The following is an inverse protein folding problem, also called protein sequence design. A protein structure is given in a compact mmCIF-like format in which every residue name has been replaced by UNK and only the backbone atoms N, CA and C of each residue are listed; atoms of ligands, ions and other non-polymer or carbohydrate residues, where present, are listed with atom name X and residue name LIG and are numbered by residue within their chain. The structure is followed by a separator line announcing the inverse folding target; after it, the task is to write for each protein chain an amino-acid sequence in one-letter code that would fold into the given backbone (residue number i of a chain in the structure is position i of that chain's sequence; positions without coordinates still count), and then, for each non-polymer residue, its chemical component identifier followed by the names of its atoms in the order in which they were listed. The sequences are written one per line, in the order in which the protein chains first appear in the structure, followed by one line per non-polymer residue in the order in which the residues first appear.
data_IF_614648170396
#
_entry.id   IF_614648170396
#
_cell.length_a   1.000
_cell.length_b   1.000
_cell.length_c   1.000
_cell.angle_alpha   90.00
_cell.angle_beta   90.00
_cell.angle_gamma   90.00
#
_symmetry.space_group_name_H-M   'P 1'
#
loop_
_entity.id
_entity.type
_entity.pdbx_description
1 polymer ?
#
# COMPACT_ATOMS: atom_id res chain seq x y z
N UNK A 1 -18.79 2.93 13.20
CA UNK A 1 -18.99 3.64 11.83
C UNK A 1 -17.63 3.42 11.47
N UNK A 2 -16.63 3.81 11.31
CA UNK A 2 -15.14 3.19 11.24
C UNK A 2 -15.03 1.66 10.60
N UNK A 3 -14.96 0.87 11.24
CA UNK A 3 -15.33 -0.22 11.11
C UNK A 3 -16.09 -0.94 9.98
N UNK A 4 -17.29 -0.77 10.16
CA UNK A 4 -18.51 -0.72 9.21
C UNK A 4 -18.51 -0.09 7.99
N UNK A 5 -17.58 1.09 8.03
CA UNK A 5 -17.24 1.84 6.50
C UNK A 5 -16.11 1.16 5.67
N UNK A 6 -15.49 0.02 6.69
CA UNK A 6 -14.41 -0.31 6.04
C UNK A 6 -14.60 -1.55 6.04
N UNK A 7 -15.45 -2.86 6.33
CA UNK A 7 -16.30 -3.59 5.84
C UNK A 7 -17.32 -3.28 4.59
N UNK A 8 -18.61 -2.89 4.72
CA UNK A 8 -19.62 -2.86 4.93
C UNK A 8 -19.77 -1.82 3.99
N UNK A 9 -18.94 -0.78 3.85
CA UNK A 9 -18.74 0.12 2.46
C UNK A 9 -19.81 1.25 3.24
N UNK A 10 -20.01 2.63 2.39
CA UNK A 10 -20.56 3.67 2.88
C UNK A 10 -22.20 3.81 3.01
N UNK A 11 -22.65 3.06 2.27
CA UNK A 11 -24.27 3.00 2.27
C UNK A 11 -24.78 2.20 3.83
N UNK A 12 -24.23 1.18 3.74
CA UNK A 12 -24.59 0.36 5.11
C UNK A 12 -24.03 1.03 6.14
N UNK A 13 -22.60 1.64 6.33
CA UNK A 13 -22.30 2.51 7.49
C UNK A 13 -23.43 3.10 7.50
N UNK A 14 -23.54 4.04 6.75
CA UNK A 14 -24.98 5.58 6.84
C UNK A 14 -26.26 4.29 7.45
N UNK A 15 -26.59 3.63 6.61
CA UNK A 15 -27.76 2.82 7.43
C UNK A 15 -27.97 2.15 9.15
N UNK A 16 -26.62 1.82 9.30
CA UNK A 16 -26.46 1.31 10.81
C UNK A 16 -26.43 3.04 11.39
N UNK A 17 -25.49 3.83 10.75
CA UNK A 17 -25.28 5.04 11.88
C UNK A 17 -26.84 5.26 12.30
N UNK A 18 -27.82 5.60 10.99
CA UNK A 18 -29.08 6.08 11.16
C UNK A 18 -29.98 5.66 11.89
N UNK A 19 -29.88 4.10 11.77
CA UNK A 19 -30.90 3.05 13.36
C UNK A 19 -30.09 3.20 14.61
N UNK A 20 -28.89 3.18 14.81
CA UNK A 20 -28.28 3.60 16.03
C UNK A 20 -28.62 5.35 16.86
N UNK A 21 -28.77 5.98 15.79
CA UNK A 21 -29.24 7.54 16.07
C UNK A 21 -30.32 8.02 15.60
N UNK A 22 -31.51 7.49 16.06
CA UNK A 22 -32.85 7.65 15.11
C UNK A 22 -33.12 9.15 15.47
N UNK A 23 -33.05 9.57 16.58
CA UNK A 23 -32.94 11.13 17.26
C UNK A 23 -32.25 12.40 16.37
N UNK A 24 -31.10 12.16 16.15
CA UNK A 24 -30.62 12.96 15.24
C UNK A 24 -30.91 13.74 14.02
N UNK A 25 -31.78 12.73 13.41
CA UNK A 25 -33.07 13.76 12.03
C UNK A 25 -33.84 15.03 12.93
N UNK A 26 -33.89 14.75 14.51
CA UNK A 26 -35.02 15.41 15.00
C UNK A 26 -34.35 16.71 15.29
N UNK A 27 -33.10 17.20 15.44
CA UNK A 27 -32.83 17.88 16.27
C UNK A 27 -32.99 19.57 15.70
N UNK A 28 -33.75 20.61 16.17
CA UNK A 28 -33.52 21.51 15.71
C UNK A 28 -32.08 22.61 15.67
N UNK A 29 -32.24 22.52 14.26
CA UNK A 29 -30.91 22.85 14.03
C UNK A 29 -29.92 22.07 12.69
N UNK A 30 -30.57 20.74 13.21
CA UNK A 30 -30.04 19.91 12.05
C UNK A 30 -29.28 18.90 12.95
N UNK A 31 -29.06 17.70 12.54
CA UNK A 31 -27.80 17.24 12.43
C UNK A 31 -26.47 17.35 12.03
N UNK A 32 -25.52 16.96 12.13
CA UNK A 32 -24.44 17.55 10.88
C UNK A 32 -24.78 15.75 10.20
N UNK A 33 -24.83 16.16 8.57
CA UNK A 33 -25.17 14.87 7.73
C UNK A 33 -24.33 13.73 8.28
N UNK A 34 -24.48 12.97 7.76
CA UNK A 34 -23.74 11.22 8.19
C UNK A 34 -22.16 11.86 7.62
N UNK A 35 -22.27 12.48 6.08
CA UNK A 35 -20.91 12.91 5.43
C UNK A 35 -19.87 13.82 6.71
N UNK A 36 -20.83 14.68 7.03
CA UNK A 36 -19.87 15.62 8.09
C UNK A 36 -19.55 15.11 9.48
N UNK A 37 -19.98 13.71 10.11
CA UNK A 37 -19.70 13.22 11.18
C UNK A 37 -18.12 12.30 10.65
N UNK A 38 -18.30 11.36 9.20
CA UNK A 38 -17.65 10.97 9.18
C UNK A 38 -16.43 11.62 8.73
N UNK A 39 -16.42 13.07 7.92
CA UNK A 39 -15.29 13.66 8.03
C UNK A 39 -14.74 13.79 9.43
N UNK A 40 -15.46 14.35 10.07
CA UNK A 40 -14.79 14.63 11.73
C UNK A 40 -13.76 13.60 11.57
N UNK A 41 -14.22 12.49 11.67
CA UNK A 41 -13.80 10.94 12.25
C UNK A 41 -12.38 10.87 11.47
N UNK A 42 -12.27 11.22 10.26
CA UNK A 42 -11.20 11.43 8.80
C UNK A 42 -10.05 12.34 9.39
N UNK A 43 -10.75 13.40 9.64
CA UNK A 43 -9.58 14.39 10.04
C UNK A 43 -9.42 14.15 11.38
N UNK A 44 -9.90 13.36 12.51
CA UNK A 44 -9.29 13.39 13.55
C UNK A 44 -8.60 11.79 14.01
N UNK A 45 -8.62 11.13 12.82
CA UNK A 45 -7.23 9.94 12.48
C UNK A 45 -5.87 10.69 11.69
N UNK A 46 -6.48 11.70 11.13
CA UNK A 46 -4.63 13.01 10.40
C UNK A 46 -4.52 13.75 11.68
N UNK A 47 -5.48 14.27 12.63
CA UNK A 47 -4.45 14.61 13.41
C UNK A 47 -3.94 13.94 15.08
N UNK A 48 -4.31 12.86 15.39
CA UNK A 48 -3.59 11.84 16.08
C UNK A 48 -2.89 11.31 15.54
N UNK A 49 -2.97 10.74 14.02
CA UNK A 49 -1.55 9.77 13.50
C UNK A 49 -0.98 10.82 12.39
N UNK A 50 -1.18 11.49 11.78
CA UNK A 50 -0.57 12.45 10.91
C UNK A 50 -1.17 12.00 9.58
N UNK A 51 -1.42 13.28 8.77
CA UNK A 51 -2.31 13.19 7.53
C UNK A 51 -1.77 12.48 6.16
N UNK A 52 -0.53 11.89 6.53
CA UNK A 52 0.13 10.64 5.71
C UNK A 52 -0.01 9.03 6.09
N UNK A 53 -1.26 9.16 7.07
CA UNK A 53 -0.90 7.75 7.88
C UNK A 53 -1.93 7.31 6.72
N UNK A 54 -1.89 6.03 7.14
CA UNK A 54 -2.39 4.84 5.94
C UNK A 54 -4.35 5.10 5.66
N UNK A 55 -4.44 4.93 7.60
CA UNK A 55 -6.13 4.69 7.47
C UNK A 55 -6.58 6.44 7.37
N UNK A 56 -5.76 7.47 7.45
CA UNK A 56 -6.60 9.16 7.08
C UNK A 56 -6.26 8.41 5.67
N UNK A 57 -5.24 8.55 4.88
CA UNK A 57 -5.73 8.22 3.34
C UNK A 57 -6.35 7.21 2.52
N UNK A 58 -6.32 6.12 3.36
CA UNK A 58 -7.75 4.92 2.60
C UNK A 58 -9.04 5.63 2.91
N UNK A 59 -9.60 6.17 4.15
CA UNK A 59 -10.69 6.42 4.62
C UNK A 59 -10.69 7.93 3.79
N UNK A 60 -10.17 8.59 3.70
CA UNK A 60 -10.01 9.91 2.80
C UNK A 60 -10.48 9.88 1.35
N UNK A 61 -9.54 9.15 0.86
CA UNK A 61 -10.21 8.52 -0.49
C UNK A 61 -11.33 7.85 -0.75
N UNK A 62 -11.70 6.72 0.10
CA UNK A 62 -12.72 6.13 -0.03
C UNK A 62 -14.06 7.19 -0.27
N UNK A 63 -13.62 8.50 0.45
CA UNK A 63 -14.79 9.56 0.63
C UNK A 63 -14.99 10.69 -0.31
N UNK A 64 -15.57 10.69 -1.11
CA UNK A 64 -15.74 11.92 -1.97
C UNK A 64 -17.32 12.56 -1.58
N UNK A 65 -17.24 13.35 -0.55
CA UNK A 65 -18.47 14.06 -0.32
C UNK A 65 -18.29 15.51 -0.75
N UNK A 66 -18.82 16.52 -1.69
CA UNK A 66 -18.75 17.76 -2.32
C UNK A 66 -18.97 18.66 -0.89
N UNK A 67 -18.47 20.01 -0.96
CA UNK A 67 -18.43 20.81 0.08
C UNK A 67 -19.78 21.60 -0.41
N UNK A 68 -20.40 22.44 0.88
CA UNK A 68 -21.28 23.31 0.37
C UNK A 68 -20.27 24.82 0.19
N UNK A 69 -18.97 24.49 1.30
CA UNK A 69 -18.66 26.27 0.60
C UNK A 69 -16.85 25.65 0.38
N UNK A 70 -16.64 26.27 -1.17
CA UNK A 70 -15.64 25.84 -1.55
C UNK A 70 -14.59 27.06 -1.08
N UNK A 71 -13.70 26.78 0.01
CA UNK A 71 -11.96 27.44 0.03
C UNK A 71 -11.06 26.32 -0.01
N UNK A 72 -11.25 25.28 0.22
CA UNK A 72 -10.38 24.54 0.47
C UNK A 72 -10.21 23.28 -0.48
N UNK A 73 -10.48 23.73 -1.94
CA UNK A 73 -10.66 22.91 -3.48
C UNK A 73 -9.82 22.70 -3.79
N UNK A 74 -8.46 22.47 -3.34
CA UNK A 74 -7.05 22.25 -4.45
C UNK A 74 -5.47 21.86 -3.56
N UNK A 75 -5.80 20.52 -2.93
CA UNK A 75 -4.73 19.48 -2.58
C UNK A 75 -4.60 18.18 -2.22
N UNK A 76 -6.25 17.73 -2.32
CA UNK A 76 -6.63 16.87 -1.95
C UNK A 76 -6.90 15.72 -3.51
N UNK A 77 -5.82 15.46 -4.38
CA UNK A 77 -6.23 15.20 -6.04
C UNK A 77 -6.31 13.35 -5.74
N UNK A 78 -7.46 13.42 -5.88
CA UNK A 78 -8.30 11.96 -6.37
C UNK A 78 -7.23 11.31 -7.17
N UNK A 79 -6.08 10.81 -6.76
CA UNK A 79 -5.43 9.88 -7.55
C UNK A 79 -5.72 8.44 -7.29
N UNK A 80 -6.47 8.12 -8.27
CA UNK A 80 -6.24 6.16 -8.77
C UNK A 80 -4.86 5.75 -7.75
N UNK A 81 -5.48 4.87 -6.72
CA UNK A 81 -3.94 3.76 -6.44
C UNK A 81 -2.74 3.66 -7.80
N UNK A 82 -2.11 3.63 -7.72
CA UNK A 82 -1.00 3.17 -8.29
C UNK A 82 -0.91 1.76 -8.26
N UNK A 83 -0.51 1.02 -9.47
CA UNK A 83 -0.31 -0.97 -9.22
C UNK A 83 0.20 -0.68 -8.75
N UNK A 84 1.92 -0.70 -8.56
CA UNK A 84 3.22 -1.11 -7.89
C UNK A 84 4.09 -0.18 -7.18
N UNK A 85 4.26 0.12 -5.75
CA UNK A 85 5.06 1.50 -5.18
C UNK A 85 7.03 -0.30 -5.29
N UNK A 86 7.99 0.47 -5.43
CA UNK A 86 9.11 -0.06 -5.14
C UNK A 86 9.79 0.13 -4.27
N UNK A 87 9.40 -0.75 -2.48
CA UNK A 87 10.39 -0.38 -1.59
C UNK A 87 11.80 -0.74 -1.87
N UNK A 88 12.85 -0.13 -1.86
CA UNK A 88 13.68 -0.68 -2.41
C UNK A 88 14.93 0.34 -1.02
N UNK A 89 16.33 -0.14 -1.16
CA UNK A 89 17.43 0.38 -0.84
C UNK A 89 18.48 1.50 -2.19
N UNK A 90 18.44 2.69 -1.66
CA UNK A 90 19.05 3.57 -2.61
C UNK A 90 19.96 3.26 -3.84
N UNK A 91 21.01 1.90 -2.89
CA UNK A 91 22.42 1.67 -4.15
C UNK A 91 21.27 0.46 -5.26
N UNK A 92 19.92 0.09 -4.87
CA UNK A 92 19.44 -0.59 -5.67
C UNK A 92 18.41 -0.14 -7.01
N UNK A 93 18.92 1.30 -6.93
CA UNK A 93 17.49 2.22 -7.33
C UNK A 93 18.33 2.41 -9.61
N UNK A 94 19.08 2.30 -9.55
CA UNK A 94 19.42 2.43 -10.94
C UNK A 94 19.68 1.57 -11.50
N UNK A 95 20.13 0.61 -11.23
CA UNK A 95 20.55 -0.63 -11.67
C UNK A 95 19.72 -2.24 -11.91
N UNK A 96 18.19 -2.15 -10.73
CA UNK A 96 17.15 -2.89 -10.78
C UNK A 96 15.98 -2.54 -10.56
N UNK A 97 15.98 -1.24 -9.21
CA UNK A 97 14.27 -0.66 -10.07
C UNK A 97 13.98 0.33 -10.83
N UNK A 98 14.59 1.36 -11.48
CA UNK A 98 15.01 1.80 -12.91
C UNK A 98 14.51 1.25 -14.04
N UNK A 99 15.32 -0.02 -14.22
CA UNK A 99 14.72 -0.84 -15.00
C UNK A 99 13.31 -1.79 -15.47
N UNK A 100 13.58 -2.42 -13.89
CA UNK A 100 12.22 -2.79 -13.72
C UNK A 100 11.00 -2.31 -13.80
N UNK A 101 11.08 -0.55 -13.29
CA UNK A 101 10.22 -0.20 -13.29
C UNK A 101 9.87 0.50 -14.77
N UNK A 102 10.96 0.52 -15.97
CA UNK A 102 10.66 0.33 -17.61
C UNK A 102 9.77 -0.45 -18.16
N UNK A 103 10.28 -1.82 -17.67
CA UNK A 103 9.00 -2.88 -18.11
C UNK A 103 7.90 -2.82 -17.65
N UNK A 104 7.46 -2.75 -16.55
CA UNK A 104 6.38 -2.49 -15.66
C UNK A 104 5.42 -1.58 -16.75
N UNK A 105 6.06 -0.45 -16.86
CA UNK A 105 5.75 0.52 -17.66
C UNK A 105 4.89 0.60 -19.32
N UNK A 106 5.77 -0.43 -19.47
CA UNK A 106 5.64 -1.10 -21.03
C UNK A 106 4.67 -1.81 -21.03
N UNK A 107 4.61 -2.57 -19.83
CA UNK A 107 3.07 -3.49 -19.62
C UNK A 107 1.67 -2.67 -19.26
N UNK A 108 1.56 -1.59 -19.49
CA UNK A 108 0.74 -0.68 -19.12
C UNK A 108 0.49 -0.11 -17.58
N UNK A 109 1.18 -0.88 -16.42
CA UNK A 109 1.49 -0.94 -14.50
C UNK A 109 1.85 0.52 -14.34
N UNK A 110 1.46 1.60 -13.48
CA UNK A 110 1.21 2.91 -13.07
C UNK A 110 2.26 2.39 -11.79
N UNK A 111 3.90 2.42 -12.13
CA UNK A 111 4.43 2.03 -11.19
C UNK A 111 5.54 3.61 -10.10
N UNK A 112 5.93 3.48 -9.56
CA UNK A 112 6.45 4.25 -8.53
C UNK A 112 7.29 3.59 -7.86
N UNK A 113 8.14 4.56 -7.21
CA UNK A 113 9.19 4.70 -6.18
C UNK A 113 9.58 5.91 -5.69
N UNK A 114 9.85 6.43 -4.33
CA UNK A 114 10.19 7.29 -3.66
C UNK A 114 11.77 7.72 -4.40
N UNK A 115 12.01 8.68 -4.20
CA UNK A 115 13.04 9.40 -4.17
C UNK A 115 13.83 9.94 -2.69
N UNK A 116 12.94 9.77 -1.87
CA UNK A 116 13.47 9.11 -0.36
C UNK A 116 13.63 7.78 -0.56
N UNK A 117 14.75 7.29 -0.83
CA UNK A 117 15.33 5.99 -0.64
C UNK A 117 14.99 6.04 0.41
N UNK A 118 15.15 4.06 1.34
CA UNK A 118 15.18 4.01 2.32
C UNK A 118 16.68 4.55 3.11
N UNK A 119 16.25 5.01 4.25
CA UNK A 119 17.47 5.88 4.50
C UNK A 119 17.64 5.40 6.06
N UNK A 120 18.88 5.11 7.14
CA UNK A 120 19.26 4.45 8.20
C UNK A 120 18.16 5.04 9.21
N UNK A 121 17.39 4.46 10.10
CA UNK A 121 16.50 4.78 10.62
C UNK A 121 15.15 5.16 10.36
N UNK A 122 14.56 4.43 8.75
CA UNK A 122 12.80 4.70 8.30
C UNK A 122 12.83 3.56 8.60
N UNK A 123 11.92 2.91 9.37
CA UNK A 123 10.87 1.67 9.85
C UNK A 123 10.72 0.76 8.20
N UNK A 124 10.42 -0.32 8.18
CA UNK A 124 10.55 -1.32 6.87
C UNK A 124 8.84 -1.12 6.81
N UNK A 125 8.60 -1.34 8.15
CA UNK A 125 6.64 -1.37 7.87
C UNK A 125 6.22 0.38 7.49
N UNK A 126 6.84 0.84 7.98
CA UNK A 126 6.12 2.69 7.63
C UNK A 126 6.34 2.66 6.45
N UNK A 127 7.69 1.66 5.82
CA UNK A 127 7.56 2.56 3.84
C UNK A 127 6.69 1.15 3.19
N UNK A 128 6.23 0.41 3.92
CA UNK A 128 5.49 -0.57 3.29
C UNK A 128 3.89 -0.29 3.90
N UNK A 129 3.47 0.35 4.46
CA UNK A 129 2.17 1.05 5.14
C UNK A 129 2.35 2.45 3.71
N UNK A 130 3.13 2.88 3.54
CA UNK A 130 2.54 4.33 2.63
C UNK A 130 2.81 3.73 1.75
N UNK A 131 3.61 2.82 1.12
CA UNK A 131 3.66 2.24 -0.27
C UNK A 131 1.80 1.28 -0.61
N UNK A 132 1.43 0.94 0.62
CA UNK A 132 -0.36 0.11 0.74
C UNK A 132 -1.13 0.97 0.51
N UNK A 133 -0.67 2.74 1.29
CA UNK A 133 -1.76 3.32 1.18
C UNK A 133 -2.31 3.88 -0.21
N UNK A 134 -0.54 4.09 -0.83
CA UNK A 134 -0.90 5.05 -2.09
C UNK A 134 -0.76 3.75 -3.75
N UNK A 135 -0.73 2.47 -3.55
CA UNK A 135 -0.63 1.63 -4.11
C UNK A 135 -1.14 0.01 -4.10
N UNK A 136 -1.59 -0.58 -5.27
CA UNK A 136 -2.06 -2.30 -4.90
C UNK A 136 -1.03 -3.04 -4.39
N UNK A 137 0.06 -3.49 -4.65
CA UNK A 137 1.67 -4.22 -4.66
C UNK A 137 2.59 -3.40 -4.14
N UNK A 138 3.26 -3.44 -3.31
CA UNK A 138 4.83 -3.67 -2.90
C UNK A 138 5.69 -4.36 -3.02
N UNK A 139 6.53 -3.81 -4.04
CA UNK A 139 7.94 -4.59 -4.13
C UNK A 139 8.72 -4.35 -3.34
N UNK A 140 8.84 -5.51 -2.67
CA UNK A 140 10.24 -5.16 -1.46
C UNK A 140 11.77 -5.70 -2.42
N UNK A 141 12.46 -5.35 -2.49
CA UNK A 141 14.16 -5.32 -3.03
C UNK A 141 14.89 -5.69 -1.83
N UNK A 142 14.76 -7.27 -1.71
CA UNK A 142 16.08 -7.66 -1.07
C UNK A 142 17.08 -7.91 -1.50
N UNK A 143 17.97 -7.38 -1.47
CA UNK A 143 19.79 -7.00 -2.12
C UNK A 143 20.60 -7.14 -0.38
N UNK A 144 21.95 -7.46 -0.98
CA UNK A 144 22.63 -7.25 0.37
C UNK A 144 22.73 -6.00 1.11
N UNK A 145 22.48 -5.08 -0.21
CA UNK A 145 22.08 -3.82 0.83
C UNK A 145 21.34 -3.31 1.54
N UNK A 146 19.78 -3.96 1.13
CA UNK A 146 18.88 -3.90 2.00
C UNK A 146 19.22 -4.71 3.34
N UNK A 147 20.00 -5.72 3.00
CA UNK A 147 20.03 -6.62 4.24
C UNK A 147 21.11 -6.34 5.19
N UNK A 148 21.81 -5.00 5.16
CA UNK A 148 22.89 -4.08 5.66
C UNK A 148 22.44 -3.17 6.27
N UNK A 149 20.74 -2.93 6.10
CA UNK A 149 20.31 -1.74 6.85
C UNK A 149 19.57 -2.29 7.94
N UNK A 150 19.30 -1.51 9.14
CA UNK A 150 19.30 -1.60 10.48
C UNK A 150 17.87 -2.11 10.52
N UNK A 151 17.42 -3.25 9.82
CA UNK A 151 15.94 -3.54 10.18
C UNK A 151 15.99 -4.62 11.15
N UNK A 152 15.23 -3.75 12.47
CA UNK A 152 14.30 -4.80 13.34
C UNK A 152 13.75 -6.19 12.94
N UNK A 153 14.10 -7.24 13.27
CA UNK A 153 13.45 -8.53 13.01
C UNK A 153 12.05 -8.71 12.62
N UNK A 154 11.60 -8.08 14.10
CA UNK A 154 9.89 -7.80 14.18
C UNK A 154 9.35 -7.31 13.13
N UNK A 155 10.02 -6.14 12.77
CA UNK A 155 9.43 -5.29 11.18
C UNK A 155 9.43 -6.21 9.67
N UNK A 156 10.15 -7.22 10.01
CA UNK A 156 10.01 -7.95 8.88
C UNK A 156 8.80 -9.07 9.10
N UNK A 157 9.24 -9.42 10.62
CA UNK A 157 7.72 -10.64 10.72
C UNK A 157 6.28 -9.83 10.42
N UNK A 158 6.09 -8.47 11.14
CA UNK A 158 5.21 -7.66 10.76
C UNK A 158 4.66 -7.00 9.43
N UNK A 159 5.83 -7.51 8.71
CA UNK A 159 5.09 -7.26 7.25
C UNK A 159 4.31 -8.32 6.72
N UNK A 160 4.82 -9.39 6.77
CA UNK A 160 4.35 -10.78 6.67
C UNK A 160 2.87 -11.08 7.72
N UNK A 161 2.71 -10.47 8.78
CA UNK A 161 1.83 -10.34 9.70
C UNK A 161 0.64 -9.01 8.95
N UNK A 162 0.71 -8.35 8.74
CA UNK A 162 -0.05 -7.25 7.97
C UNK A 162 -0.48 -8.02 6.49
N UNK A 163 -0.39 -9.16 5.90
CA UNK A 163 -0.51 -9.57 4.82
C UNK A 163 -1.72 -10.39 5.14
N UNK A 164 -1.79 -11.13 6.44
CA UNK A 164 -2.51 -12.37 6.46
C UNK A 164 -3.96 -11.37 7.13
N UNK A 165 -3.68 -10.28 7.60
CA UNK A 165 -4.98 -9.26 7.98
C UNK A 165 -5.85 -8.60 7.43
N UNK A 166 -5.06 -8.76 6.24
CA UNK A 166 -5.70 -8.37 4.67
C UNK A 166 -6.33 -8.79 3.88
N UNK A 167 -5.78 -10.05 4.47
CA UNK A 167 -6.57 -11.19 2.76
C UNK A 167 -6.05 -11.53 1.51
N UNK A 168 -5.42 -10.21 1.20
CA UNK A 168 -4.32 -10.37 0.11
C UNK A 168 -3.15 -10.38 -0.01
N UNK A 169 -2.30 -10.77 -1.11
CA UNK A 169 -1.15 -10.60 -0.83
C UNK A 169 -0.49 -9.55 -1.83
N UNK A 170 0.20 -8.43 -0.57
CA UNK A 170 0.84 -7.03 -1.33
C UNK A 170 1.45 -6.54 -1.32
N UNK A 171 2.64 -7.90 -0.65
CA UNK A 171 4.01 -7.84 -0.63
C UNK A 171 4.47 -8.63 -1.79
N UNK A 172 5.70 -8.03 -2.55
CA UNK A 172 6.30 -9.43 -3.46
C UNK A 172 7.64 -9.43 -2.93
N UNK A 173 8.38 -9.96 -2.35
CA UNK A 173 9.74 -10.28 -2.58
C UNK A 173 10.94 -10.39 -3.85
N UNK A 174 11.39 -9.45 -4.35
CA UNK A 174 12.38 -9.31 -5.12
C UNK A 174 14.04 -9.71 -4.73
N UNK A 175 14.42 -11.01 -4.65
CA UNK A 175 15.72 -11.33 -3.94
C UNK A 175 16.44 -10.90 -5.09
N UNK A 176 17.81 -9.89 -4.77
CA UNK A 176 18.55 -9.10 -6.03
C UNK A 176 19.75 -9.89 -5.80
N UNK A 177 20.93 -10.12 -6.63
CA UNK A 177 22.32 -10.43 -6.42
C UNK A 177 22.76 -11.81 -7.44
N UNK A 178 23.77 -12.18 -6.86
CA UNK A 178 24.53 -13.24 -7.05
C UNK A 178 23.67 -14.48 -6.43
N UNK A 179 23.79 -15.83 -7.51
CA UNK A 179 23.03 -17.11 -7.29
C UNK A 179 23.33 -16.85 -5.23
N UNK A 180 24.47 -17.32 -5.25
CA UNK A 180 25.17 -17.38 -3.69
C UNK A 180 24.81 -16.30 -2.63
N UNK A 181 24.71 -15.08 -3.28
CA UNK A 181 24.02 -13.95 -2.46
C UNK A 181 22.55 -14.17 -2.11
N UNK A 182 21.61 -14.68 -3.16
CA UNK A 182 20.37 -15.16 -2.89
C UNK A 182 19.76 -16.15 -2.31
N UNK A 183 20.75 -16.96 -2.28
CA UNK A 183 20.45 -18.25 -1.00
C UNK A 183 21.02 -17.76 0.19
N UNK A 184 21.69 -17.09 -0.17
CA UNK A 184 21.98 -15.95 1.46
C UNK A 184 20.61 -15.63 2.02
N UNK A 185 20.47 -14.28 1.39
CA UNK A 185 19.43 -13.68 1.25
C UNK A 185 18.12 -14.58 2.04
N UNK A 186 17.59 -15.43 1.28
CA UNK A 186 16.84 -16.61 1.50
C UNK A 186 17.17 -17.27 2.85
N UNK A 187 17.59 -17.69 3.44
CA UNK A 187 18.33 -18.13 4.61
C UNK A 187 18.04 -17.28 5.54
N UNK A 188 18.16 -15.79 5.31
CA UNK A 188 18.29 -15.00 6.64
C UNK A 188 17.28 -14.56 7.02
N UNK A 189 16.16 -14.30 5.55
CA UNK A 189 14.84 -14.10 5.64
C UNK A 189 13.89 -14.71 4.82
N UNK A 190 13.42 -15.77 6.02
CA UNK A 190 12.82 -17.28 5.69
C UNK A 190 11.40 -16.94 5.42
N UNK A 191 10.60 -15.69 6.32
CA UNK A 191 9.13 -15.38 7.22
C UNK A 191 8.95 -14.45 4.87
N UNK A 192 10.00 -14.05 4.55
CA UNK A 192 9.43 -13.42 3.24
C UNK A 192 9.46 -14.69 2.25
N UNK A 193 9.64 -15.70 2.18
CA UNK A 193 9.50 -16.75 1.60
C UNK A 193 8.48 -17.80 1.51
N UNK A 194 7.61 -17.21 2.31
CA UNK A 194 6.27 -17.90 2.85
C UNK A 194 5.39 -17.44 1.50
N UNK A 195 5.22 -16.96 0.35
CA UNK A 195 5.04 -16.33 -0.65
C UNK A 195 5.77 -16.37 -1.86
N UNK A 196 5.02 -16.19 -2.82
CA UNK A 196 5.87 -16.49 -4.23
C UNK A 196 6.36 -15.14 -4.49
N UNK A 197 8.14 -15.62 -4.57
CA UNK A 197 9.05 -14.32 -4.50
C UNK A 197 9.98 -14.77 -5.73
N UNK A 198 10.47 -14.06 -6.64
CA UNK A 198 11.49 -13.69 -7.01
C UNK A 198 12.64 -13.43 -7.48
N UNK A 199 13.27 -14.44 -8.26
CA UNK A 199 14.94 -13.88 -8.19
C UNK A 199 15.52 -13.65 -9.06
N UNK A 200 16.04 -11.89 -8.49
CA UNK A 200 17.01 -11.16 -10.48
C UNK A 200 18.42 -11.57 -9.76
N UNK A 201 18.75 -11.73 -10.96
CA UNK A 201 20.77 -11.55 -10.88
C UNK A 201 21.06 -10.73 -10.90
N UNK A 202 22.25 -9.72 -10.39
CA UNK A 202 23.00 -8.75 -10.57
C UNK A 202 23.91 -9.13 -11.74
N UNK A 203 24.04 -8.45 -12.72
CA UNK A 203 23.32 -7.12 -13.59
C UNK A 203 22.25 -7.78 -13.53
N UNK A 204 20.58 -6.90 -13.72
CA UNK A 204 19.10 -7.84 -14.50
C UNK A 204 19.57 -8.04 -15.74
N UNK A 205 19.48 -9.13 -16.64
CA UNK A 205 19.25 -9.54 -17.87
C UNK A 205 18.02 -8.93 -18.30
N UNK A 206 17.79 -8.46 -19.10
CA UNK A 206 16.29 -8.46 -19.94
C UNK A 206 15.25 -8.85 -19.92
N UNK A 207 15.68 -10.11 -20.20
CA UNK A 207 14.98 -11.52 -19.89
C UNK A 207 13.74 -11.49 -18.55
N UNK A 208 14.62 -11.34 -17.41
CA UNK A 208 14.50 -11.35 -15.89
C UNK A 208 13.85 -10.49 -15.44
N UNK A 209 14.15 -9.08 -16.16
CA UNK A 209 12.65 -7.98 -15.86
C UNK A 209 12.00 -7.79 -16.50
N UNK A 210 11.75 -8.31 -17.84
CA UNK A 210 10.48 -9.00 -18.38
C UNK A 210 9.33 -9.72 -17.94
N UNK A 211 10.09 -11.10 -17.03
CA UNK A 211 9.84 -12.20 -16.42
C UNK A 211 9.17 -11.77 -14.90
N UNK A 212 9.94 -10.84 -14.56
CA UNK A 212 8.93 -10.14 -13.18
C UNK A 212 8.23 -9.21 -13.25
N UNK A 213 7.79 -8.00 -14.75
CA UNK A 213 7.26 -6.94 -14.56
C UNK A 213 5.68 -7.87 -14.97
N UNK A 214 6.14 -9.46 -15.90
CA UNK A 214 4.57 -10.48 -15.93
C UNK A 214 4.07 -10.67 -15.13
N UNK A 215 4.85 -11.57 -14.27
CA UNK A 215 4.47 -12.02 -12.57
C UNK A 215 3.98 -10.87 -11.82
N UNK A 216 4.26 -9.31 -11.38
CA UNK A 216 3.22 -8.29 -10.99
C UNK A 216 2.15 -8.00 -11.48
N UNK A 217 2.45 -7.73 -13.35
CA UNK A 217 0.71 -7.72 -13.85
C UNK A 217 0.03 -9.15 -13.24
N UNK A 218 0.12 -10.21 -14.11
CA UNK A 218 -0.52 -11.20 -13.12
C UNK A 218 -0.89 -11.52 -11.83
N UNK A 219 -0.46 -11.08 -11.41
CA UNK A 219 -0.41 -10.89 -9.74
C UNK A 219 -1.30 -9.42 -9.37
N UNK A 220 -1.72 -8.54 -9.91
CA UNK A 220 -2.31 -7.51 -9.98
C UNK A 220 -3.92 -7.73 -10.18
N UNK A 221 -3.93 -8.43 -11.44
CA UNK A 221 -4.82 -9.45 -12.14
C UNK A 221 -5.86 -10.45 -11.34
N UNK A 222 -5.53 -10.92 -10.70
CA UNK A 222 -5.57 -12.08 -9.94
C UNK A 222 -6.02 -11.33 -8.83
N UNK A 223 -5.33 -10.73 -8.37
CA UNK A 223 -5.98 -9.86 -6.59
C UNK A 223 -7.25 -8.92 -7.21
N UNK A 224 -7.56 -7.97 -8.42
CA UNK A 224 -8.29 -7.59 -8.88
C UNK A 224 -9.75 -8.64 -9.35
N UNK A 225 -9.71 -9.56 -9.59
CA UNK A 225 -10.57 -11.10 -9.69
C UNK A 225 -11.06 -11.38 -8.28
N UNK A 226 -10.58 -11.31 -7.17
CA UNK A 226 -10.52 -11.90 -6.14
C UNK A 226 -11.63 -10.54 -5.35
N UNK A 227 -10.98 -9.40 -5.25
CA UNK A 227 -11.72 -8.08 -5.39
C UNK A 227 -13.33 -8.02 -5.94
N UNK A 228 -13.16 -8.50 -6.79
CA UNK A 228 -14.84 -8.60 -7.60
C UNK A 228 -15.95 -9.29 -7.19
N UNK A 229 -15.32 -10.69 -6.28
CA UNK A 229 -16.18 -12.07 -5.92
C UNK A 229 -17.02 -11.84 -4.23
N UNK A 230 -16.00 -10.86 -3.83
CA UNK A 230 -16.40 -10.37 -2.45
C UNK A 230 -17.67 -9.62 -2.33
N UNK A 231 -19.26 -9.92 -2.38
CA UNK A 231 -20.39 -9.17 -2.00
C UNK A 231 -20.53 -8.29 -1.05
#
# INVERSE_FOLDING_TARGET
MLHSLRVDGPNIALQKYRNENPDEDRRPGGSPDFPTILRGHIEYIGHVRGHDDRWYLKFARGFSAPQPNAKFRSQFVSEKPRDVFFCHASEDKSDVVEPLNRECKKLGLSCWYDKQDIKWGDGLIRNIDRGLSTSKIVVVVVSDSFAKKPWPLHEMEAATVLELEHGEVFVLPLFVGLEAQIRTLRRKFPMLLRKLSFDMPRPPPQRRLLEAAQQIQSRLRASDLNSAVTP
#
